data_IF_294382625132
#
_entry.id   IF_294382625132
#
_cell.length_a   1.000
_cell.length_b   1.000
_cell.length_c   1.000
_cell.angle_alpha   90.00
_cell.angle_beta   90.00
_cell.angle_gamma   90.00
#
_symmetry.space_group_name_H-M   'P 1'
#
loop_
_entity.id
_entity.type
_entity.pdbx_description
1 polymer ?
#
# COMPACT_ATOMS: atom_id res chain seq x y z
N UNK A 1 -6.41 33.33 -36.37
CA UNK A 1 -5.44 32.05 -36.30
C UNK A 1 -5.35 31.56 -35.05
N UNK A 2 -5.73 30.17 -35.19
CA UNK A 2 -6.56 29.31 -33.84
C UNK A 2 -6.12 28.18 -34.75
N UNK A 3 -4.63 27.59 -34.26
CA UNK A 3 -4.25 26.26 -34.98
C UNK A 3 -2.98 25.34 -34.64
N UNK A 4 -2.03 26.03 -33.83
CA UNK A 4 -1.16 25.51 -33.70
C UNK A 4 -1.78 24.68 -31.89
N UNK A 5 -2.23 24.60 -31.33
CA UNK A 5 -2.11 23.71 -30.13
C UNK A 5 -2.71 22.54 -30.38
N UNK A 6 -3.35 21.99 -31.24
CA UNK A 6 -3.57 20.35 -31.59
C UNK A 6 -2.77 19.50 -32.11
N UNK A 7 -1.58 20.04 -32.89
CA UNK A 7 -0.26 19.38 -33.26
C UNK A 7 0.29 18.92 -31.88
N UNK A 8 0.77 19.47 -31.08
CA UNK A 8 1.28 19.58 -30.16
C UNK A 8 1.33 18.49 -28.85
N UNK A 9 0.28 18.01 -28.68
CA UNK A 9 -0.68 16.95 -27.92
C UNK A 9 -1.06 15.38 -28.42
N UNK A 10 -0.87 15.40 -29.68
CA UNK A 10 -0.71 14.28 -30.98
C UNK A 10 0.28 13.41 -30.92
N UNK A 11 1.39 14.29 -30.68
CA UNK A 11 2.64 13.71 -31.10
C UNK A 11 3.49 13.13 -29.72
N UNK A 12 2.87 13.58 -28.08
CA UNK A 12 3.46 13.03 -26.98
C UNK A 12 3.33 11.74 -26.98
N UNK A 13 1.74 11.22 -27.10
CA UNK A 13 1.08 9.79 -27.03
C UNK A 13 1.94 8.97 -28.02
N UNK A 14 2.50 9.54 -29.06
CA UNK A 14 3.37 8.40 -30.18
C UNK A 14 4.95 8.26 -30.16
N UNK A 15 5.16 9.02 -28.61
CA UNK A 15 6.80 9.13 -28.54
C UNK A 15 6.83 7.85 -27.77
N UNK A 16 8.01 6.60 -27.79
CA UNK A 16 7.84 5.37 -27.14
C UNK A 16 8.59 5.75 -25.87
N UNK A 17 8.06 5.19 -24.97
CA UNK A 17 8.67 5.15 -23.53
C UNK A 17 10.28 5.28 -23.27
N UNK A 18 11.07 6.18 -22.90
CA UNK A 18 12.18 6.45 -22.45
C UNK A 18 12.63 4.90 -21.50
N UNK A 19 13.63 5.01 -21.74
CA UNK A 19 14.60 3.01 -21.41
C UNK A 19 14.60 3.73 -19.52
N UNK A 20 14.48 4.88 -19.09
CA UNK A 20 14.21 4.71 -17.76
C UNK A 20 12.59 4.85 -17.14
N UNK A 21 12.16 5.37 -17.81
CA UNK A 21 10.62 4.89 -17.50
C UNK A 21 10.50 3.68 -17.39
N UNK A 22 10.35 2.77 -18.08
CA UNK A 22 10.34 1.20 -18.30
C UNK A 22 11.08 0.19 -17.03
N UNK A 23 12.51 0.91 -16.87
CA UNK A 23 13.23 0.41 -15.38
C UNK A 23 12.53 0.84 -14.03
N UNK A 24 11.97 2.04 -14.36
CA UNK A 24 10.96 2.76 -12.98
C UNK A 24 9.91 2.21 -12.54
N UNK A 25 9.23 2.00 -13.77
CA UNK A 25 7.67 1.53 -13.73
C UNK A 25 7.67 -0.36 -13.59
N UNK A 26 8.83 -1.48 -14.10
CA UNK A 26 9.13 -2.12 -13.56
C UNK A 26 9.64 -2.63 -12.53
N UNK A 27 10.15 -2.09 -11.74
CA UNK A 27 10.47 -2.00 -10.40
C UNK A 27 9.30 -2.10 -9.35
N UNK A 28 8.94 -1.18 -9.84
CA UNK A 28 7.58 -0.58 -9.15
C UNK A 28 6.60 -1.74 -9.00
N UNK A 29 6.69 -2.13 -10.15
CA UNK A 29 5.39 -3.74 -10.76
C UNK A 29 6.20 -5.18 -9.80
N UNK A 30 7.68 -4.82 -10.02
CA UNK A 30 8.02 -6.39 -9.14
C UNK A 30 7.75 -5.91 -7.53
N UNK A 31 8.25 -4.82 -6.98
CA UNK A 31 7.82 -4.63 -5.59
C UNK A 31 6.49 -4.66 -5.25
N UNK A 32 5.85 -4.31 -6.32
CA UNK A 32 3.95 -4.55 -5.84
C UNK A 32 4.09 -6.27 -5.83
N UNK A 33 4.31 -6.80 -6.76
CA UNK A 33 4.12 -8.12 -6.68
C UNK A 33 4.77 -9.22 -4.92
N UNK A 34 5.58 -8.75 -4.60
CA UNK A 34 6.62 -9.15 -3.64
C UNK A 34 5.82 -8.72 -2.64
N UNK A 35 5.29 -7.44 -2.08
CA UNK A 35 4.83 -6.69 -0.95
C UNK A 35 2.83 -7.57 -1.15
N UNK A 36 2.35 -8.45 -2.51
CA UNK A 36 1.13 -8.79 -2.44
C UNK A 36 1.32 -9.98 -1.98
N UNK A 37 2.58 -10.83 -2.28
CA UNK A 37 2.96 -12.21 -1.92
C UNK A 37 3.33 -12.48 -0.59
N UNK A 38 4.04 -11.38 -0.34
CA UNK A 38 4.12 -11.02 1.58
C UNK A 38 2.86 -10.86 2.22
N UNK A 39 2.58 -10.00 2.22
CA UNK A 39 0.76 -9.54 2.66
C UNK A 39 0.07 -10.85 2.55
N UNK A 40 -0.40 -11.32 1.56
CA UNK A 40 -1.62 -12.63 1.24
C UNK A 40 -1.13 -14.02 1.67
N UNK A 41 0.46 -14.61 1.75
CA UNK A 41 0.69 -15.57 1.96
C UNK A 41 1.89 -15.67 3.38
N UNK A 42 2.68 -14.65 3.67
CA UNK A 42 3.86 -14.65 4.31
C UNK A 42 3.13 -14.17 5.89
N UNK A 43 2.63 -13.04 5.60
CA UNK A 43 1.92 -12.50 7.05
C UNK A 43 1.01 -13.33 7.95
N UNK A 44 0.50 -14.47 7.59
CA UNK A 44 -0.03 -15.36 8.72
C UNK A 44 0.88 -16.08 8.81
N UNK A 45 1.60 -16.65 8.55
CA UNK A 45 2.63 -17.57 8.87
C UNK A 45 3.39 -17.07 9.48
N UNK A 46 4.40 -15.70 9.34
CA UNK A 46 4.98 -14.74 10.14
C UNK A 46 4.11 -14.07 11.50
N UNK A 47 3.12 -13.76 12.06
CA UNK A 47 2.05 -13.62 12.99
C UNK A 47 1.99 -14.78 13.87
N UNK A 48 1.61 -16.03 13.28
CA UNK A 48 1.68 -17.47 13.82
C UNK A 48 2.91 -17.92 14.55
N UNK A 49 4.36 -17.99 14.30
CA UNK A 49 5.22 -18.52 14.04
C UNK A 49 6.18 -17.34 15.62
N UNK A 50 5.77 -15.83 15.50
CA UNK A 50 6.01 -15.45 16.73
C UNK A 50 4.72 -15.63 18.09
N UNK A 51 3.90 -16.05 17.81
CA UNK A 51 2.95 -16.87 18.89
C UNK A 51 1.41 -16.24 18.49
N UNK A 52 1.54 -15.73 17.79
CA UNK A 52 -0.14 -15.17 17.87
C UNK A 52 -1.11 -16.35 17.31
N UNK A 53 -1.86 -16.78 17.89
CA UNK A 53 -2.99 -17.89 18.00
C UNK A 53 -3.72 -17.98 16.40
N UNK A 54 -3.85 -18.55 15.70
CA UNK A 54 -4.12 -18.45 14.11
C UNK A 54 -5.49 -17.68 13.81
N UNK A 55 -6.42 -17.69 15.25
CA UNK A 55 -7.93 -16.50 15.39
C UNK A 55 -7.25 -15.69 15.06
N UNK A 56 -6.20 -14.66 15.85
CA UNK A 56 -5.88 -12.89 16.55
C UNK A 56 -4.90 -13.24 14.72
N UNK A 57 -4.35 -13.61 14.35
CA UNK A 57 -4.01 -13.87 13.11
C UNK A 57 -4.66 -13.49 11.63
N UNK A 58 -5.63 -14.16 11.80
CA UNK A 58 -6.40 -13.95 10.80
C UNK A 58 -7.51 -12.35 11.01
N UNK A 59 -7.52 -12.62 12.30
CA UNK A 59 -8.33 -10.64 12.44
C UNK A 59 -7.27 -9.81 12.13
N UNK A 60 -5.84 -9.84 12.22
CA UNK A 60 -5.15 -8.78 11.94
C UNK A 60 -5.06 -8.66 10.54
N UNK A 61 -4.84 -9.89 9.34
CA UNK A 61 -5.39 -9.80 7.84
C UNK A 61 -6.80 -9.09 7.75
N UNK A 62 -7.97 -9.92 8.28
CA UNK A 62 -9.26 -8.84 8.03
C UNK A 62 -9.26 -7.51 8.43
N UNK A 63 -8.34 -7.23 9.50
CA UNK A 63 -8.46 -5.88 9.12
C UNK A 63 -7.87 -4.96 8.83
N UNK A 64 -6.72 -5.60 7.21
CA UNK A 64 -6.52 -4.89 6.20
C UNK A 64 -7.36 -4.89 5.21
N UNK A 65 -8.22 -5.94 5.13
CA UNK A 65 -9.18 -5.89 4.21
C UNK A 65 -10.17 -4.99 4.05
N UNK A 66 -10.85 -4.87 5.13
CA UNK A 66 -11.91 -4.23 5.44
C UNK A 66 -11.21 -2.60 5.18
N UNK A 67 -9.95 -2.11 5.81
CA UNK A 67 -9.57 -0.88 5.77
C UNK A 67 -9.33 -0.55 3.70
N UNK A 68 -8.82 -1.96 3.32
CA UNK A 68 -8.68 -1.73 2.04
C UNK A 68 -9.67 -1.42 1.23
N UNK A 69 -10.90 -2.18 1.60
CA UNK A 69 -12.24 -2.09 0.68
C UNK A 69 -12.72 -0.27 0.87
N UNK A 70 -12.52 0.29 2.18
CA UNK A 70 -13.03 1.33 2.42
C UNK A 70 -12.38 2.22 1.84
N UNK A 71 -11.15 2.55 1.92
CA UNK A 71 -10.23 3.53 1.35
C UNK A 71 -10.27 3.53 -0.08
N UNK A 72 -10.43 1.99 -0.93
CA UNK A 72 -10.68 2.21 -2.36
C UNK A 72 -11.57 2.96 -2.76
N UNK A 73 -12.72 2.59 -2.33
CA UNK A 73 -13.84 3.96 -1.98
C UNK A 73 -13.46 5.15 -2.37
N UNK A 74 -13.00 5.67 -0.93
CA UNK A 74 -13.07 6.58 -0.69
C UNK A 74 -11.86 7.47 -1.23
N UNK A 75 -10.71 6.97 -1.51
CA UNK A 75 -9.44 7.35 -2.47
C UNK A 75 -10.19 7.26 -4.07
N UNK A 76 -10.74 6.40 -4.63
CA UNK A 76 -11.37 6.87 -5.86
C UNK A 76 -12.14 7.98 -5.84
N UNK A 77 -12.56 8.15 -4.84
CA UNK A 77 -13.87 9.53 -4.85
C UNK A 77 -13.01 10.90 -4.86
N UNK A 78 -11.96 10.85 -3.92
CA UNK A 78 -11.07 12.08 -3.60
C UNK A 78 -10.36 12.35 -4.42
N UNK A 79 -9.53 11.05 -5.17
CA UNK A 79 -8.64 11.40 -6.21
C UNK A 79 -9.61 11.95 -7.67
N UNK A 80 -10.47 11.31 -7.71
CA UNK A 80 -11.32 11.79 -9.15
C UNK A 80 -11.92 13.39 -8.74
N UNK A 81 -11.62 13.51 -7.77
CA UNK A 81 -12.38 15.14 -7.38
C UNK A 81 -11.31 16.12 -6.91
N UNK A 82 -10.40 15.57 -6.15
CA UNK A 82 -9.26 16.80 -6.26
C UNK A 82 -7.99 16.53 -7.51
N UNK A 83 -7.82 15.33 -8.02
CA UNK A 83 -6.58 15.01 -9.01
C UNK A 83 -5.38 15.00 -8.31
N UNK A 84 -4.51 15.18 -9.14
CA UNK A 84 -2.91 14.87 -8.41
C UNK A 84 -2.42 13.19 -8.69
N UNK A 85 -2.82 12.75 -9.20
CA UNK A 85 -2.54 10.83 -9.43
C UNK A 85 -0.83 10.69 -8.62
N UNK A 86 0.25 11.19 -9.19
CA UNK A 86 1.29 10.81 -8.84
C UNK A 86 1.33 11.54 -6.90
N UNK A 87 0.99 12.33 -6.75
CA UNK A 87 1.33 12.53 -4.82
C UNK A 87 0.09 11.31 -4.28
N UNK A 88 -0.79 11.21 -4.69
CA UNK A 88 -1.33 10.25 -4.23
C UNK A 88 -0.40 8.83 -4.11
N UNK A 89 -0.29 8.17 -5.42
CA UNK A 89 0.74 7.84 -5.29
C UNK A 89 2.01 7.31 -4.55
N UNK A 90 3.05 8.77 -4.45
CA UNK A 90 3.83 8.61 -3.79
C UNK A 90 3.46 8.94 -2.15
N UNK A 91 2.17 9.36 -1.51
CA UNK A 91 2.29 9.57 -0.20
C UNK A 91 1.65 7.70 0.02
N UNK A 92 0.92 7.07 -0.69
CA UNK A 92 0.75 5.84 -0.54
C UNK A 92 1.73 5.02 -0.47
N UNK A 93 2.94 5.22 -1.42
CA UNK A 93 4.15 4.20 -1.56
C UNK A 93 5.43 4.62 -0.43
N UNK A 94 4.86 6.06 0.36
CA UNK A 94 5.66 5.90 1.94
C UNK A 94 4.97 5.18 2.79
N UNK A 95 3.84 5.39 2.91
CA UNK A 95 2.39 5.13 3.55
C UNK A 95 2.79 3.66 4.13
N UNK A 96 3.08 2.91 2.37
CA UNK A 96 2.98 1.20 2.64
C UNK A 96 5.08 0.76 3.01
N UNK A 97 5.42 2.10 2.50
CA UNK A 97 7.13 1.26 2.70
C UNK A 97 7.07 1.85 4.58
N UNK A 98 6.80 2.35 5.47
CA UNK A 98 7.04 2.96 6.72
C UNK A 98 6.03 1.86 7.48
N UNK A 99 5.05 1.77 6.69
CA UNK A 99 4.02 0.30 7.68
C UNK A 99 4.43 -0.84 7.68
N UNK A 100 5.14 -1.67 6.25
CA UNK A 100 5.13 -2.78 5.97
C UNK A 100 6.80 -3.07 6.60
N UNK A 101 7.33 -1.96 6.74
CA UNK A 101 8.72 -2.11 7.40
C UNK A 101 8.57 -2.67 9.57
N UNK A 102 7.10 -1.69 9.65
CA UNK A 102 6.94 -2.18 11.08
C UNK A 102 5.88 -3.45 11.33
N UNK A 103 5.61 -3.83 10.31
CA UNK A 103 4.72 -5.11 10.55
C UNK A 103 5.72 -6.43 10.61
N UNK A 104 6.72 -6.41 9.71
CA UNK A 104 8.16 -7.33 9.59
C UNK A 104 8.90 -6.83 10.85
N UNK A 105 9.17 -5.68 11.17
CA UNK A 105 10.21 -5.34 11.82
C UNK A 105 9.83 -5.78 13.65
N UNK A 106 8.90 -6.63 14.00
CA UNK A 106 8.94 -6.69 15.47
C UNK A 106 7.34 -5.89 16.00
N UNK A 107 7.21 -6.21 17.28
CA UNK A 107 6.22 -5.31 17.56
C UNK A 107 6.52 -4.50 18.30
N UNK A 108 6.54 -3.00 17.99
CA UNK A 108 7.14 -1.85 18.42
C UNK A 108 6.38 -1.34 19.70
N UNK A 109 4.99 -1.78 19.44
CA UNK A 109 3.78 -1.31 20.91
C UNK A 109 4.29 -1.75 21.88
N UNK A 110 4.67 -2.85 22.29
CA UNK A 110 5.44 -4.54 23.39
C UNK A 110 6.58 -3.30 23.78
N UNK A 111 7.22 -2.79 22.70
CA UNK A 111 8.49 -2.41 23.12
C UNK A 111 8.28 -1.08 24.20
N UNK A 112 7.51 -0.12 23.26
CA UNK A 112 7.35 1.01 24.20
C UNK A 112 6.47 1.04 25.73
N UNK A 113 5.51 0.22 25.44
CA UNK A 113 4.13 0.00 26.60
C UNK A 113 4.72 -0.83 27.54
N UNK A 114 6.25 -1.58 26.87
CA UNK A 114 6.68 -2.64 28.41
C UNK A 114 5.48 -3.90 29.05
N UNK A 115 4.75 -3.84 27.81
CA UNK A 115 3.63 -5.43 28.30
C UNK A 115 3.23 -6.18 27.35
N UNK A 116 3.43 -7.38 27.61
CA UNK A 116 3.38 -8.66 26.75
C UNK A 116 2.34 -9.35 26.31
N UNK A 117 0.86 -8.41 26.78
CA UNK A 117 -0.62 -9.06 26.08
C UNK A 117 -0.71 -9.39 24.70
N UNK A 118 -1.23 -10.44 24.76
CA UNK A 118 -1.52 -11.35 23.57
C UNK A 118 -2.52 -10.00 22.54
N UNK A 119 -3.30 -9.47 22.88
CA UNK A 119 -4.51 -8.29 22.98
C UNK A 119 -3.68 -7.21 22.68
N UNK A 120 -2.96 -6.71 23.01
CA UNK A 120 -2.30 -5.60 22.51
C UNK A 120 -1.20 -5.90 21.32
N UNK A 121 -0.82 -6.54 21.34
CA UNK A 121 0.25 -7.12 20.11
C UNK A 121 -1.17 -7.57 19.30
N UNK A 122 -2.26 -8.13 19.04
CA UNK A 122 -2.82 -8.27 18.05
C UNK A 122 -3.24 -6.93 17.34
N UNK A 123 -3.73 -5.65 18.50
CA UNK A 123 -4.08 -4.81 17.96
C UNK A 123 -3.11 -4.03 17.32
N UNK A 124 -2.01 -4.12 17.84
CA UNK A 124 -1.00 -3.48 17.55
C UNK A 124 -0.46 -3.60 16.16
N UNK A 125 -0.38 -5.16 15.67
CA UNK A 125 -0.44 -5.41 14.41
C UNK A 125 -1.81 -4.96 13.46
N UNK A 126 -2.80 -5.34 13.89
CA UNK A 126 -4.12 -4.93 12.76
C UNK A 126 -3.90 -3.32 12.79
N UNK A 127 -3.51 -2.49 13.61
CA UNK A 127 -3.69 -0.90 13.58
C UNK A 127 -2.86 -1.02 12.33
N UNK A 128 -1.42 -1.45 12.12
CA UNK A 128 -0.17 -1.21 11.17
C UNK A 128 -0.82 -2.05 9.80
N UNK A 129 -1.52 -3.26 9.72
CA UNK A 129 -2.14 -3.41 9.01
C UNK A 129 -3.14 -3.11 7.76
N UNK A 130 -3.84 -2.67 9.28
CA UNK A 130 -5.15 -1.50 8.78
C UNK A 130 -4.42 0.15 7.60
N UNK A 131 -3.51 0.41 8.30
CA UNK A 131 -2.22 1.97 7.40
C UNK A 131 -1.60 1.29 6.43
N UNK A 132 -1.26 0.13 6.59
CA UNK A 132 -0.26 -0.55 5.00
C UNK A 132 -1.74 -0.72 4.46
N UNK A 133 -2.68 -1.37 3.99
CA UNK A 133 -3.56 -1.53 3.72
C UNK A 133 -4.27 0.06 2.70
N UNK A 134 -4.48 0.88 3.67
CA UNK A 134 -4.73 2.02 3.66
C UNK A 134 -3.99 2.83 2.15
N UNK A 135 -2.44 2.72 2.71
CA UNK A 135 -1.32 3.00 1.81
C UNK A 135 -1.33 2.67 0.58
N UNK A 136 -1.83 1.10 0.50
CA UNK A 136 -1.44 -0.17 -0.53
C UNK A 136 -2.82 0.67 -1.71
N UNK A 137 -4.05 0.79 -0.70
CA UNK A 137 -5.30 1.19 -1.74
C UNK A 137 -4.92 2.54 -2.20
N UNK A 138 -4.66 3.87 -1.74
CA UNK A 138 -3.92 4.90 -2.51
C UNK A 138 -3.22 4.59 -3.19
N UNK A 139 -2.14 3.75 -3.16
CA UNK A 139 -0.84 3.72 -4.24
C UNK A 139 -1.46 3.00 -5.70
N UNK A 140 -2.68 2.04 -5.94
CA UNK A 140 -3.34 1.21 -6.52
C UNK A 140 -3.99 1.68 -7.69
N UNK A 141 -5.18 2.58 -6.81
CA UNK A 141 -6.03 3.77 -7.35
C UNK A 141 -5.47 4.66 -8.34
N UNK A 142 -4.39 5.25 -7.27
CA UNK A 142 -3.99 6.21 -8.24
C UNK A 142 -3.19 5.80 -9.63
N UNK A 143 -2.74 4.47 -9.97
CA UNK A 143 -1.97 4.23 -10.54
C UNK A 143 -2.78 3.77 -12.08
N UNK A 144 -3.90 3.36 -11.31
CA UNK A 144 -5.08 3.32 -12.76
C UNK A 144 -5.68 4.43 -13.12
#
# INVERSE_FOLDING_TARGET
MMGNSIEDDDDSFTKPLGRRSVIYYGMGHMLNDITAACWFTYLLLFLTDIGLSPRDAALVMLSGQVADGFTTILAGELIDRFGHFKIWHAAGSVLVAVSFSVVFGGCVPCKIFGTSSSTLETVGYSLFAAIFNVGWAATQVSHM
#
